data_IF_790809507853
#
_entry.id   IF_790809507853
#
_cell.length_a   1.000
_cell.length_b   1.000
_cell.length_c   1.000
_cell.angle_alpha   90.00
_cell.angle_beta   90.00
_cell.angle_gamma   90.00
#
_symmetry.space_group_name_H-M   'P 1'
#
loop_
_entity.id
_entity.type
_entity.pdbx_description
1 polymer ?
#
# COMPACT_ATOMS: atom_id res chain seq x y z
N UNK A 1 -33.01 -10.50 12.03
CA UNK A 1 -32.67 -11.65 12.32
C UNK A 1 -31.14 -10.54 12.32
N UNK A 2 -30.36 -11.18 13.13
CA UNK A 2 -28.62 -10.36 13.20
C UNK A 2 -27.87 -11.51 12.78
N UNK A 3 -26.93 -11.15 11.77
CA UNK A 3 -25.83 -12.29 11.32
C UNK A 3 -24.67 -11.05 11.39
N UNK A 4 -23.78 -11.08 12.10
CA UNK A 4 -21.73 -11.26 11.88
C UNK A 4 -21.17 -11.23 10.52
N UNK A 5 -21.03 -9.48 9.73
CA UNK A 5 -20.85 -9.68 8.53
C UNK A 5 -19.16 -9.16 8.17
N UNK A 6 -18.53 -9.01 9.47
CA UNK A 6 -17.04 -8.07 9.96
C UNK A 6 -16.80 -8.83 10.98
N UNK A 7 -15.06 -8.90 11.32
CA UNK A 7 -14.23 -8.98 12.57
C UNK A 7 -13.33 -7.76 11.76
N UNK A 8 -13.40 -6.74 12.40
CA UNK A 8 -12.66 -5.80 12.03
C UNK A 8 -11.18 -5.24 12.99
N UNK A 9 -10.05 -5.08 12.68
CA UNK A 9 -9.66 -4.81 13.89
C UNK A 9 -9.73 -3.18 14.63
N UNK A 10 -9.65 -3.28 16.30
CA UNK A 10 -9.55 -1.96 16.97
C UNK A 10 -8.58 -1.00 16.26
N UNK A 11 -8.54 -0.57 15.33
CA UNK A 11 -8.14 0.93 14.94
C UNK A 11 -9.07 1.90 14.62
N UNK A 12 -9.12 3.27 14.42
CA UNK A 12 -9.42 4.19 14.02
C UNK A 12 -10.46 4.59 12.43
N UNK A 13 -11.52 3.68 12.53
CA UNK A 13 -12.69 3.41 11.18
C UNK A 13 -13.16 4.84 10.81
N UNK A 14 -12.37 5.20 9.42
CA UNK A 14 -13.32 6.58 8.86
C UNK A 14 -14.35 6.18 8.04
N UNK A 15 -15.26 6.87 7.41
CA UNK A 15 -16.25 6.60 6.36
C UNK A 15 -16.68 5.10 6.63
N UNK A 16 -16.77 4.44 7.81
CA UNK A 16 -17.50 3.32 8.10
C UNK A 16 -18.82 2.75 6.95
N UNK A 17 -19.68 2.07 6.30
CA UNK A 17 -20.77 2.29 5.60
C UNK A 17 -21.06 0.44 5.15
N UNK A 18 -22.37 0.55 5.77
CA UNK A 18 -22.85 -1.18 5.18
C UNK A 18 -23.98 -1.16 3.67
N UNK A 19 -24.03 -1.51 3.12
CA UNK A 19 -24.90 -1.74 2.03
C UNK A 19 -25.55 -2.70 1.78
N UNK A 20 -26.74 -3.09 1.62
CA UNK A 20 -27.77 -4.49 0.70
C UNK A 20 -27.27 -4.26 -0.72
N UNK A 21 -28.17 -5.94 -1.41
CA UNK A 21 -27.52 -5.86 -2.60
C UNK A 21 -28.64 -4.80 -3.97
N UNK A 22 -28.94 -4.17 -3.08
CA UNK A 22 -29.89 -3.11 -4.04
C UNK A 22 -29.22 -1.56 -3.64
N UNK A 23 -28.20 -1.66 -2.76
CA UNK A 23 -27.17 -0.41 -2.73
C UNK A 23 -27.57 0.30 -1.07
N UNK A 24 -29.02 -0.01 -1.04
CA UNK A 24 -29.50 0.63 0.08
C UNK A 24 -29.01 0.12 1.98
N UNK A 25 -28.72 1.14 2.29
CA UNK A 25 -27.67 1.42 3.94
C UNK A 25 -28.70 0.55 4.73
N UNK A 26 -27.74 -0.52 5.50
CA UNK A 26 -27.90 -0.96 6.79
C UNK A 26 -28.04 -0.56 7.74
N UNK A 27 -28.99 -0.88 9.14
CA UNK A 27 -28.50 -0.68 10.21
C UNK A 27 -26.98 -1.24 10.79
N UNK A 28 -26.22 -0.75 11.16
CA UNK A 28 -25.47 -1.30 12.27
C UNK A 28 -25.92 -1.18 13.27
N UNK A 29 -25.71 -2.29 14.58
CA UNK A 29 -26.11 -2.52 15.43
C UNK A 29 -25.32 -1.30 16.39
N UNK A 30 -26.27 -0.92 17.47
CA UNK A 30 -25.39 -0.20 18.37
C UNK A 30 -24.78 -0.55 19.74
N UNK A 31 -23.53 -0.11 19.86
CA UNK A 31 -22.36 -0.74 20.89
C UNK A 31 -22.98 -1.58 22.11
N UNK A 32 -24.21 -1.17 22.60
CA UNK A 32 -24.49 -1.80 23.74
C UNK A 32 -25.31 -3.30 23.28
N UNK A 33 -26.29 -2.95 22.30
CA UNK A 33 -26.98 -4.35 21.98
C UNK A 33 -25.75 -5.40 21.24
N UNK A 34 -24.98 -4.90 20.65
CA UNK A 34 -23.62 -5.71 20.01
C UNK A 34 -22.75 -6.25 20.96
N UNK A 35 -21.98 -5.42 22.25
CA UNK A 35 -21.86 -6.19 23.39
C UNK A 35 -22.81 -7.33 24.16
N UNK A 36 -23.88 -6.63 24.22
CA UNK A 36 -24.95 -7.92 24.75
C UNK A 36 -24.88 -9.14 24.30
N UNK A 37 -24.99 -9.60 22.37
CA UNK A 37 -24.93 -10.24 21.51
C UNK A 37 -23.50 -10.97 21.85
N UNK A 38 -22.86 -10.46 21.76
CA UNK A 38 -20.81 -10.93 21.47
C UNK A 38 -20.94 -11.36 22.67
N UNK A 39 -21.20 -10.98 23.56
CA UNK A 39 -21.27 -11.60 25.84
C UNK A 39 -22.20 -13.17 25.62
N UNK A 40 -23.35 -12.77 25.25
CA UNK A 40 -23.87 -14.17 24.80
C UNK A 40 -23.26 -15.41 24.11
N UNK A 41 -22.61 -14.76 22.33
CA UNK A 41 -22.23 -15.64 22.14
C UNK A 41 -21.00 -16.28 22.63
N UNK A 42 -20.02 -15.42 23.15
CA UNK A 42 -18.95 -16.31 24.34
C UNK A 42 -19.86 -17.33 24.94
N UNK A 43 -20.49 -17.05 25.54
CA UNK A 43 -21.45 -17.79 26.81
C UNK A 43 -21.48 -19.37 25.76
N UNK A 44 -22.34 -19.16 25.10
CA UNK A 44 -22.89 -20.28 24.02
C UNK A 44 -21.77 -20.93 23.56
N UNK A 45 -20.46 -20.25 23.21
CA UNK A 45 -19.41 -20.96 22.69
C UNK A 45 -18.59 -21.57 23.75
N UNK A 46 -18.54 -21.44 24.83
CA UNK A 46 -17.65 -22.04 26.46
C UNK A 46 -18.86 -22.68 26.88
N UNK A 47 -20.47 -23.08 26.90
CA UNK A 47 -21.29 -23.63 27.22
C UNK A 47 -20.84 -25.36 25.99
N UNK A 48 -20.84 -24.75 24.68
CA UNK A 48 -20.34 -26.04 24.14
C UNK A 48 -19.56 -26.41 24.60
N UNK A 49 -18.46 -26.07 25.11
CA UNK A 49 -17.13 -26.81 25.19
C UNK A 49 -17.29 -27.89 26.50
N UNK A 50 -18.39 -27.56 27.01
CA UNK A 50 -18.95 -28.47 28.16
C UNK A 50 -18.68 -27.95 29.75
N UNK A 51 -18.38 -26.73 29.49
CA UNK A 51 -17.70 -25.79 30.67
C UNK A 51 -19.60 -25.46 30.80
N UNK A 52 -20.09 -25.89 31.72
CA UNK A 52 -21.50 -25.26 32.91
C UNK A 52 -21.25 -24.15 33.55
N UNK A 53 -21.92 -23.17 33.26
CA UNK A 53 -22.05 -21.56 33.81
C UNK A 53 -23.69 -21.86 34.71
N UNK A 54 -23.32 -21.05 35.48
CA UNK A 54 -24.58 -21.12 36.25
C UNK A 54 -26.51 -19.98 35.80
N UNK A 55 -26.89 -20.80 36.40
CA UNK A 55 -28.49 -20.51 35.38
C UNK A 55 -28.51 -18.89 34.65
N UNK A 56 -28.28 -18.10 35.71
CA UNK A 56 -28.23 -16.56 35.25
C UNK A 56 -27.87 -16.09 35.04
N UNK A 57 -28.48 -15.48 33.38
CA UNK A 57 -27.34 -15.09 32.46
C UNK A 57 -26.70 -13.81 32.74
N UNK A 58 -27.15 -12.96 33.61
CA UNK A 58 -26.35 -11.88 34.20
C UNK A 58 -24.93 -12.57 35.07
N UNK A 59 -25.04 -13.23 36.36
CA UNK A 59 -24.09 -13.87 36.73
C UNK A 59 -22.91 -14.55 35.65
N UNK A 60 -23.34 -15.04 34.66
CA UNK A 60 -22.55 -15.85 33.32
C UNK A 60 -21.54 -14.85 32.86
N UNK A 61 -22.44 -13.44 32.62
CA UNK A 61 -21.19 -12.67 32.09
C UNK A 61 -21.00 -11.83 33.09
N UNK A 62 -20.86 -11.99 34.33
CA UNK A 62 -19.99 -11.29 35.28
C UNK A 62 -18.73 -12.55 35.38
N UNK A 63 -18.68 -13.64 35.35
CA UNK A 63 -17.88 -14.59 35.45
C UNK A 63 -17.15 -14.55 34.09
N UNK A 64 -17.62 -14.31 33.26
CA UNK A 64 -16.76 -14.45 32.19
C UNK A 64 -15.42 -12.55 32.26
N UNK A 65 -15.50 -11.77 33.14
CA UNK A 65 -15.36 -10.23 33.85
C UNK A 65 -15.21 -9.73 32.07
N UNK A 66 -16.59 -9.90 31.86
CA UNK A 66 -17.03 -8.45 30.70
C UNK A 66 -16.61 -7.13 31.07
N UNK A 67 -15.63 -6.43 30.69
CA UNK A 67 -15.52 -4.70 30.92
C UNK A 67 -16.18 -4.28 30.10
N UNK A 68 -17.25 -3.59 30.57
CA UNK A 68 -18.28 -2.80 29.67
C UNK A 68 -17.61 -1.39 29.29
N UNK A 69 -17.17 -1.77 28.03
CA UNK A 69 -16.25 -0.22 27.88
C UNK A 69 -16.96 1.10 27.66
N UNK A 70 -17.66 1.19 28.57
CA UNK A 70 -17.75 2.90 28.76
C UNK A 70 -17.13 3.70 29.25
N UNK A 71 -15.74 2.96 29.69
CA UNK A 71 -14.80 3.95 29.90
C UNK A 71 -12.93 2.98 29.32
N UNK A 72 -12.30 3.99 29.01
CA UNK A 72 -11.01 3.16 28.20
C UNK A 72 -9.75 2.28 29.35
N UNK A 73 -10.15 1.23 29.58
CA UNK A 73 -9.92 0.46 30.27
C UNK A 73 -8.90 -0.97 29.07
N UNK A 74 -7.89 -0.86 29.82
CA UNK A 74 -6.59 -1.61 29.09
C UNK A 74 -6.79 -3.13 28.74
N UNK A 75 -6.35 -3.51 27.93
CA UNK A 75 -6.94 -5.20 26.89
C UNK A 75 -6.66 -6.17 28.53
N UNK A 76 -7.87 -6.98 28.53
CA UNK A 76 -8.08 -7.98 29.66
C UNK A 76 -6.92 -8.73 29.15
N UNK A 77 -5.47 -8.91 30.22
CA UNK A 77 -4.91 -10.38 29.92
C UNK A 77 -5.52 -11.58 29.35
N UNK A 78 -5.14 -12.43 28.24
CA UNK A 78 -5.98 -13.43 27.55
C UNK A 78 -5.68 -14.64 28.80
N UNK A 79 -5.07 -14.68 29.20
CA UNK A 79 -4.90 -15.53 30.32
C UNK A 79 -5.72 -15.67 31.39
N UNK A 80 -6.68 -14.39 31.53
CA UNK A 80 -7.26 -14.51 33.13
C UNK A 80 -8.25 -15.81 32.86
N UNK A 81 -8.91 -16.50 31.45
CA UNK A 81 -9.70 -17.55 31.70
C UNK A 81 -9.08 -19.28 31.99
N UNK A 82 -8.10 -18.78 31.68
CA UNK A 82 -7.04 -19.42 32.17
C UNK A 82 -6.85 -19.99 33.47
N UNK A 83 -6.01 -18.63 33.93
CA UNK A 83 -6.17 -18.43 35.39
C UNK A 83 -7.72 -18.28 36.07
N UNK A 84 -8.72 -18.35 35.92
CA UNK A 84 -10.03 -18.49 36.33
C UNK A 84 -10.38 -19.84 36.60
N UNK A 85 -9.84 -20.67 35.53
CA UNK A 85 -10.70 -21.92 35.29
C UNK A 85 -8.75 -22.81 35.15
N UNK A 86 -8.20 -23.30 36.04
CA UNK A 86 -6.90 -24.06 36.31
C UNK A 86 -6.94 -24.92 35.54
N UNK A 87 -8.62 -26.10 36.06
CA UNK A 87 -8.63 -27.17 35.35
C UNK A 87 -8.61 -27.67 34.15
N UNK A 88 -8.75 -26.39 32.97
CA UNK A 88 -8.19 -26.22 31.77
C UNK A 88 -6.98 -26.13 31.31
N UNK A 89 -6.82 -27.56 30.96
CA UNK A 89 -5.50 -28.13 30.74
C UNK A 89 -4.95 -27.06 29.16
N UNK A 90 -3.82 -26.30 28.88
CA UNK A 90 -3.66 -25.50 27.70
C UNK A 90 -3.43 -26.60 26.62
N UNK A 91 -3.22 -27.73 26.79
CA UNK A 91 -3.03 -29.25 25.88
C UNK A 91 -4.69 -29.41 25.03
N UNK A 92 -5.89 -28.90 25.71
CA UNK A 92 -6.94 -29.34 25.10
C UNK A 92 -7.60 -28.31 23.89
N UNK A 93 -8.06 -28.82 22.80
CA UNK A 93 -7.81 -28.07 21.37
C UNK A 93 -9.00 -27.12 21.95
N UNK A 94 -10.40 -27.50 22.31
CA UNK A 94 -11.49 -26.47 22.36
C UNK A 94 -11.10 -25.34 23.22
N UNK A 95 -10.03 -25.20 24.56
CA UNK A 95 -9.84 -24.60 25.33
C UNK A 95 -8.77 -23.94 24.65
N UNK A 96 -8.27 -24.14 23.37
CA UNK A 96 -7.34 -22.82 22.81
C UNK A 96 -7.87 -22.00 21.66
N UNK A 97 -9.35 -23.28 21.41
CA UNK A 97 -10.25 -22.30 20.47
C UNK A 97 -10.86 -21.42 21.11
N UNK A 98 -11.14 -21.51 22.33
CA UNK A 98 -11.78 -20.40 23.08
C UNK A 98 -11.20 -19.26 23.47
N UNK A 99 -9.86 -19.47 23.94
CA UNK A 99 -8.56 -18.28 24.09
C UNK A 99 -8.49 -17.73 23.05
N UNK A 100 -8.45 -18.08 22.00
CA UNK A 100 -8.04 -17.59 20.39
C UNK A 100 -9.16 -16.24 19.85
N UNK A 101 -10.69 -17.31 20.36
CA UNK A 101 -11.65 -16.53 20.06
C UNK A 101 -12.38 -15.35 21.51
N UNK A 102 -11.31 -15.18 22.14
CA UNK A 102 -11.29 -14.31 23.38
C UNK A 102 -10.38 -12.88 22.92
N UNK A 103 -9.36 -13.74 22.39
CA UNK A 103 -7.90 -12.81 22.05
C UNK A 103 -8.25 -11.69 20.73
N UNK A 104 -9.25 -12.57 20.10
CA UNK A 104 -9.57 -11.95 18.53
C UNK A 104 -10.98 -10.78 18.54
N UNK A 105 -11.76 -11.15 19.90
CA UNK A 105 -12.27 -9.96 20.03
C UNK A 105 -12.07 -9.03 21.07
N UNK A 106 -10.97 -9.26 21.55
CA UNK A 106 -10.24 -8.46 22.80
C UNK A 106 -9.60 -7.34 21.60
N UNK A 107 -9.75 -7.12 20.79
CA UNK A 107 -8.47 -6.97 19.44
C UNK A 107 -9.63 -6.28 18.22
N UNK A 108 -10.58 -6.83 18.22
CA UNK A 108 -11.65 -7.10 17.06
C UNK A 108 -12.87 -6.35 17.33
N UNK A 109 -13.47 -5.08 16.33
CA UNK A 109 -15.24 -4.84 16.72
C UNK A 109 -15.38 -6.49 15.61
N UNK A 110 -16.49 -6.74 16.06
CA UNK A 110 -17.45 -7.43 15.93
C UNK A 110 -18.71 -6.77 14.98
N UNK A 111 -18.99 -6.70 13.57
CA UNK A 111 -19.53 -5.67 13.23
C UNK A 111 -21.09 -6.39 12.61
N UNK A 112 -22.25 -6.26 13.63
CA UNK A 112 -23.21 -6.90 13.26
C UNK A 112 -24.38 -6.04 12.34
N UNK A 113 -25.14 -6.74 11.29
CA UNK A 113 -26.74 -6.27 10.41
C UNK A 113 -27.44 -6.82 10.71
N UNK A 114 -28.32 -5.98 11.00
CA UNK A 114 -29.81 -6.91 11.01
C UNK A 114 -30.56 -6.69 9.67
N UNK A 115 -30.78 -7.78 9.22
CA UNK A 115 -30.89 -8.09 8.20
C UNK A 115 -32.57 -8.77 7.85
N UNK A 116 -33.10 -7.88 6.96
CA UNK A 116 -34.47 -7.45 6.98
C UNK A 116 -35.03 -8.90 6.40
N UNK A 117 -36.16 -9.35 7.24
CA UNK A 117 -37.37 -10.25 6.86
C UNK A 117 -37.33 -10.59 5.80
N UNK A 118 -37.84 -9.66 4.37
CA UNK A 118 -37.91 -10.42 3.22
C UNK A 118 -36.55 -10.67 2.43
N UNK A 119 -34.82 -10.38 3.40
CA UNK A 119 -34.16 -11.39 3.11
C UNK A 119 -33.75 -12.72 3.55
N UNK A 120 -34.29 -13.27 4.17
CA UNK A 120 -34.60 -14.51 4.93
C UNK A 120 -34.60 -15.36 4.23
N UNK A 121 -33.77 -16.72 3.96
CA UNK A 121 -33.55 -17.76 3.61
C UNK A 121 -33.27 -17.33 1.53
N UNK A 122 -32.55 -16.13 1.14
CA UNK A 122 -32.41 -16.02 -0.37
C UNK A 122 -30.80 -15.41 -0.25
N UNK A 123 -30.40 -15.56 -1.14
CA UNK A 123 -29.10 -15.30 -1.59
C UNK A 123 -29.15 -13.80 -1.37
N UNK A 124 -28.12 -13.20 -0.29
CA UNK A 124 -28.09 -11.82 -0.43
C UNK A 124 -26.18 -11.61 -0.25
N UNK A 125 -25.92 -10.15 -1.18
CA UNK A 125 -25.11 -9.87 -0.76
C UNK A 125 -24.81 -9.11 -0.30
N UNK A 126 -23.76 -9.17 0.68
CA UNK A 126 -23.52 -7.69 1.38
C UNK A 126 -22.30 -7.09 1.50
N UNK A 127 -22.22 -5.40 1.37
CA UNK A 127 -20.96 -4.62 1.06
C UNK A 127 -20.41 -3.91 2.13
N UNK A 128 -19.46 -3.67 2.18
CA UNK A 128 -19.42 -2.79 3.60
C UNK A 128 -17.70 -2.46 2.85
N UNK A 129 -17.60 -0.99 3.70
CA UNK A 129 -16.65 -0.07 3.15
C UNK A 129 -16.08 0.32 3.96
N UNK A 130 -15.03 1.03 4.03
CA UNK A 130 -14.34 1.94 5.16
C UNK A 130 -12.51 2.29 4.73
N UNK A 131 -12.07 3.69 5.34
CA UNK A 131 -11.66 4.20 4.84
C UNK A 131 -10.24 3.48 5.95
N UNK A 132 -8.70 3.28 5.12
CA UNK A 132 -7.85 2.58 6.47
C UNK A 132 -6.77 3.47 5.59
N UNK A 133 -5.97 3.93 6.83
CA UNK A 133 -4.85 5.02 6.38
C UNK A 133 -3.63 3.48 5.95
N UNK A 134 -2.87 3.86 4.62
CA UNK A 134 -2.34 2.97 4.20
C UNK A 134 -0.79 3.51 3.96
N UNK A 135 0.35 3.00 5.21
CA UNK A 135 1.29 3.29 5.03
C UNK A 135 2.30 2.40 4.19
N UNK A 136 3.38 2.83 3.75
CA UNK A 136 4.47 1.93 3.13
C UNK A 136 5.26 0.99 4.41
N UNK A 137 5.52 -0.03 4.04
CA UNK A 137 6.42 -0.84 5.16
C UNK A 137 7.87 -1.63 5.09
N UNK A 138 8.89 -1.08 5.22
CA UNK A 138 8.99 -0.49 6.49
C UNK A 138 8.54 1.24 5.77
N UNK A 139 8.38 2.33 6.93
CA UNK A 139 7.65 3.33 6.80
C UNK A 139 9.10 4.04 6.02
N UNK A 140 8.80 5.00 5.04
CA UNK A 140 9.95 5.89 4.63
C UNK A 140 10.86 6.85 5.06
N UNK A 141 12.49 5.69 5.08
CA UNK A 141 12.83 6.50 5.64
C UNK A 141 13.56 7.34 4.73
N UNK A 142 13.88 6.78 2.78
CA UNK A 142 14.22 7.54 1.80
C UNK A 142 13.41 7.00 0.83
N UNK A 143 13.03 7.49 -0.01
CA UNK A 143 11.47 7.92 -1.39
C UNK A 143 12.38 6.31 -2.07
N UNK A 144 12.10 5.80 -2.35
CA UNK A 144 12.33 4.27 -2.48
C UNK A 144 11.02 4.06 -3.77
N UNK A 145 11.88 3.14 -4.87
CA UNK A 145 10.86 2.16 -5.90
C UNK A 145 10.69 0.85 -5.01
N UNK A 146 9.34 0.56 -5.62
CA UNK A 146 9.00 -0.76 -4.99
C UNK A 146 8.61 -0.44 -3.67
N UNK A 147 7.85 0.71 -2.81
CA UNK A 147 7.14 0.31 -1.56
C UNK A 147 6.48 -1.13 -1.60
N UNK A 148 6.87 -1.59 -0.18
CA UNK A 148 5.32 -2.37 -0.39
C UNK A 148 4.49 -1.76 0.66
N UNK A 149 3.33 -1.99 0.21
CA UNK A 149 1.63 -2.17 1.16
C UNK A 149 1.46 -3.28 1.99
N UNK A 150 1.21 -3.20 2.83
CA UNK A 150 0.36 -4.33 3.32
C UNK A 150 -1.11 -3.57 3.98
N UNK A 151 -1.51 -4.66 3.71
CA UNK A 151 -3.45 -4.65 4.99
C UNK A 151 -3.62 -6.36 5.55
N UNK A 152 -4.30 -6.08 6.75
CA UNK A 152 -4.89 -7.04 6.87
C UNK A 152 -5.86 -7.68 6.62
N UNK A 153 -6.53 -9.07 6.27
CA UNK A 153 -7.46 -9.30 5.83
C UNK A 153 -8.62 -9.71 7.09
N UNK A 154 -9.68 -8.95 6.62
CA UNK A 154 -10.54 -8.86 8.05
C UNK A 154 -11.62 -10.53 7.47
N UNK A 155 -11.13 -11.49 9.09
CA UNK A 155 -11.92 -12.59 8.86
C UNK A 155 -11.40 -13.83 8.05
N UNK A 156 -9.90 -13.86 7.64
CA UNK A 156 -9.47 -15.28 6.62
C UNK A 156 -10.30 -16.36 6.69
N UNK A 157 -10.90 -16.92 8.08
CA UNK A 157 -10.41 -18.10 8.53
C UNK A 157 -11.94 -18.62 8.83
N UNK A 158 -13.20 -17.42 8.69
CA UNK A 158 -14.38 -17.67 8.44
C UNK A 158 -15.19 -18.06 6.63
N UNK A 159 -14.43 -17.30 6.06
CA UNK A 159 -14.58 -17.33 4.58
C UNK A 159 -14.34 -18.80 3.85
N UNK A 160 -15.42 -19.77 2.66
CA UNK A 160 -14.48 -20.67 2.24
C UNK A 160 -14.34 -20.24 1.35
N UNK A 161 -14.20 -18.80 0.70
CA UNK A 161 -12.87 -18.45 -0.51
C UNK A 161 -12.42 -17.48 -0.07
N UNK A 162 -11.66 -17.02 -0.25
CA UNK A 162 -10.69 -15.46 -0.77
C UNK A 162 -10.78 -14.58 -2.34
N UNK A 163 -11.41 -13.62 -2.38
CA UNK A 163 -10.80 -12.97 -3.44
C UNK A 163 -10.82 -11.58 -3.34
N UNK A 164 -9.21 -11.29 -3.27
CA UNK A 164 -8.76 -9.99 -3.33
C UNK A 164 -8.32 -9.34 -4.67
N UNK A 165 -9.07 -7.99 -4.84
CA UNK A 165 -8.69 -6.96 -5.73
C UNK A 165 -8.17 -5.90 -5.12
N UNK A 166 -7.19 -5.42 -5.87
CA UNK A 166 -6.11 -4.02 -5.29
C UNK A 166 -5.65 -3.45 -6.47
N UNK A 167 -6.41 -1.90 -6.13
CA UNK A 167 -6.42 -1.19 -7.46
C UNK A 167 -5.38 0.19 -6.96
N UNK A 168 -4.85 0.31 -7.84
CA UNK A 168 -4.16 1.77 -7.59
C UNK A 168 -4.09 2.83 -9.00
N UNK A 169 -3.30 3.94 -8.88
CA UNK A 169 -3.82 5.09 -9.54
C UNK A 169 -3.28 4.86 -10.82
N UNK A 170 -3.66 4.82 -11.93
CA UNK A 170 -3.35 4.56 -13.40
C UNK A 170 -1.49 5.14 -13.84
N UNK A 171 -1.11 5.95 -12.83
CA UNK A 171 0.54 6.18 -13.16
C UNK A 171 1.35 5.43 -12.57
N UNK A 172 0.26 4.32 -11.53
CA UNK A 172 1.23 3.44 -11.29
C UNK A 172 1.01 2.14 -11.43
N UNK A 173 1.92 1.18 -11.55
CA UNK A 173 1.70 -0.16 -11.89
C UNK A 173 1.45 -1.20 -10.16
N UNK A 174 0.78 -2.14 -10.26
CA UNK A 174 1.14 -3.50 -9.33
C UNK A 174 2.28 -4.16 -9.53
N UNK A 175 2.88 -4.77 -9.69
CA UNK A 175 4.08 -5.72 -9.52
C UNK A 175 4.15 -7.01 -9.34
N UNK A 176 3.41 -7.35 -7.78
CA UNK A 176 3.72 -8.18 -7.18
C UNK A 176 2.71 -7.98 -6.04
N UNK A 177 1.79 -9.32 -6.04
CA UNK A 177 0.81 -8.95 -4.38
C UNK A 177 1.39 -10.67 -4.06
N UNK A 178 1.15 -10.65 -2.21
CA UNK A 178 0.87 -11.87 -2.30
C UNK A 178 0.15 -12.04 -1.17
N UNK A 179 -0.93 -13.22 -0.46
CA UNK A 179 -1.56 -13.56 0.34
C UNK A 179 -0.77 -14.10 1.01
N UNK A 180 -0.54 -13.86 2.67
CA UNK A 180 0.28 -13.93 3.45
C UNK A 180 -0.85 -14.67 4.89
N UNK A 181 -0.16 -15.76 5.40
CA UNK A 181 -0.85 -16.13 6.66
C UNK A 181 -0.26 -16.19 7.68
N UNK A 182 -0.59 -15.94 8.84
CA UNK A 182 0.00 -16.29 10.28
C UNK A 182 -1.05 -16.79 11.28
N UNK A 183 -0.14 -17.21 12.85
CA UNK A 183 -0.74 -17.45 13.34
C UNK A 183 -1.41 -16.50 14.51
N UNK A 184 -2.59 -16.65 15.19
CA UNK A 184 -2.94 -15.76 15.82
C UNK A 184 -2.17 -14.93 16.73
N UNK A 185 -0.90 -15.36 17.15
CA UNK A 185 0.19 -14.26 17.87
C UNK A 185 1.29 -13.47 16.68
N UNK A 186 0.67 -13.79 15.46
CA UNK A 186 1.16 -12.72 14.41
C UNK A 186 2.62 -12.99 13.70
N UNK A 187 2.94 -14.46 14.05
CA UNK A 187 3.78 -15.04 13.23
C UNK A 187 3.11 -15.66 11.56
N UNK A 188 3.83 -14.78 10.69
CA UNK A 188 4.08 -14.90 9.02
C UNK A 188 4.41 -16.87 8.88
N UNK A 189 3.22 -17.29 8.64
CA UNK A 189 3.53 -19.22 9.12
C UNK A 189 3.93 -19.39 7.05
N UNK A 190 3.45 -18.69 6.29
CA UNK A 190 3.51 -19.02 4.50
C UNK A 190 3.00 -18.07 4.21
N UNK A 191 3.80 -18.02 2.52
CA UNK A 191 3.08 -17.17 1.88
C UNK A 191 1.67 -18.33 0.72
N UNK A 192 0.90 -17.67 0.39
CA UNK A 192 -0.46 -18.97 0.27
C UNK A 192 -0.74 -18.66 -1.26
N UNK A 193 -0.34 -17.48 -1.64
CA UNK A 193 -0.88 -16.71 -2.90
C UNK A 193 0.11 -15.87 -3.35
N UNK A 194 0.56 -16.29 -4.82
CA UNK A 194 1.24 -14.90 -5.26
C UNK A 194 0.97 -14.61 -6.50
N UNK A 195 0.87 -13.33 -6.76
CA UNK A 195 0.53 -12.80 -8.21
C UNK A 195 1.21 -11.42 -8.71
N UNK A 196 1.54 -11.72 -10.10
CA UNK A 196 2.54 -10.88 -10.83
C UNK A 196 1.74 -10.63 -12.00
N UNK A 197 1.42 -9.39 -11.78
CA UNK A 197 0.86 -8.27 -12.39
C UNK A 197 1.73 -7.19 -12.61
N UNK A 198 1.10 -6.66 -14.19
CA UNK A 198 2.03 -5.27 -14.95
C UNK A 198 0.84 -4.41 -15.02
N UNK A 199 0.35 -4.10 -14.49
CA UNK A 199 -1.03 -2.96 -14.27
C UNK A 199 -1.84 -2.73 -13.18
N UNK A 200 -2.77 -1.66 -13.26
CA UNK A 200 -3.10 -1.46 -12.10
C UNK A 200 -4.06 -1.70 -11.43
N UNK A 201 -4.41 -3.18 -12.07
CA UNK A 201 -5.53 -3.96 -10.59
C UNK A 201 -4.67 -5.18 -10.89
N UNK A 202 -4.87 -5.54 -9.63
CA UNK A 202 -3.99 -6.78 -9.25
C UNK A 202 -4.96 -8.26 -8.50
N UNK A 203 -5.28 -9.32 -9.18
CA UNK A 203 -6.24 -10.19 -8.63
C UNK A 203 -5.40 -11.40 -8.02
N UNK A 204 -6.11 -12.00 -6.59
CA UNK A 204 -5.57 -13.05 -6.10
C UNK A 204 -6.76 -13.45 -5.65
N UNK A 205 -6.98 -14.86 -5.53
CA UNK A 205 -7.78 -15.82 -5.25
C UNK A 205 -7.20 -16.81 -4.44
N UNK A 206 -7.61 -17.24 -3.17
CA UNK A 206 -7.04 -18.16 -2.44
C UNK A 206 -8.48 -19.17 -2.48
N UNK A 207 -7.97 -20.34 -2.87
CA UNK A 207 -8.95 -21.59 -2.83
C UNK A 207 -8.39 -23.04 -1.36
N UNK A 208 -7.49 -22.00 -0.72
CA UNK A 208 -6.93 -22.89 0.56
C UNK A 208 -7.73 -22.99 1.46
N UNK A 209 -7.56 -23.96 2.25
CA UNK A 209 -8.34 -23.56 3.86
C UNK A 209 -7.27 -22.16 4.77
N UNK A 210 -7.96 -21.61 4.97
CA UNK A 210 -6.96 -20.92 6.62
C UNK A 210 -7.42 -21.23 7.93
N UNK A 211 -7.13 -21.40 8.88
CA UNK A 211 -7.80 -22.23 9.69
C UNK A 211 -8.60 -21.05 10.67
N UNK A 212 -9.29 -21.01 11.65
CA UNK A 212 -10.24 -20.52 12.02
C UNK A 212 -9.24 -19.44 13.04
N UNK A 213 -9.54 -18.11 13.18
CA UNK A 213 -8.71 -17.07 13.79
C UNK A 213 -7.13 -17.30 13.61
N UNK A 214 -7.02 -17.70 12.16
CA UNK A 214 -5.37 -17.19 11.93
C UNK A 214 -5.75 -15.81 11.25
N UNK A 215 -4.46 -15.06 11.40
CA UNK A 215 -4.19 -13.90 10.80
C UNK A 215 -4.09 -13.68 9.04
N UNK A 216 -4.66 -13.35 8.31
CA UNK A 216 -4.23 -13.16 7.00
C UNK A 216 -3.87 -11.56 6.68
N UNK A 217 -2.86 -11.40 5.72
CA UNK A 217 -2.44 -10.13 4.96
C UNK A 217 -2.15 -9.94 3.51
N UNK A 218 -3.11 -9.10 3.10
CA UNK A 218 -2.44 -8.92 1.71
C UNK A 218 -1.10 -8.30 1.60
N UNK A 219 -0.29 -8.04 1.15
CA UNK A 219 1.10 -7.67 0.57
C UNK A 219 0.91 -7.06 -0.42
N UNK A 220 1.31 -5.73 -1.01
CA UNK A 220 1.31 -5.18 -2.64
C UNK A 220 2.47 -4.81 -2.58
N UNK A 221 3.48 -4.59 -4.24
CA UNK A 221 3.78 -3.74 -4.15
C UNK A 221 3.83 -3.13 -5.81
N UNK A 222 3.91 -1.56 -5.13
CA UNK A 222 3.73 -0.62 -6.69
C UNK A 222 4.68 -0.06 -7.36
N UNK A 223 5.00 0.39 -8.21
CA UNK A 223 6.31 1.13 -8.59
C UNK A 223 5.42 1.80 -9.87
N UNK A 224 5.76 3.23 -10.21
CA UNK A 224 5.52 3.60 -11.68
C UNK A 224 5.12 3.21 -13.00
N UNK A 225 3.78 3.16 -13.19
CA UNK A 225 3.53 2.62 -14.52
C UNK A 225 4.65 2.77 -15.96
N UNK A 226 4.81 1.59 -16.54
CA UNK A 226 5.89 1.64 -17.58
C UNK A 226 5.20 2.61 -18.96
N UNK A 227 4.12 3.36 -18.68
CA UNK A 227 3.59 4.12 -19.57
C UNK A 227 3.80 5.38 -19.11
N UNK A 228 3.72 6.43 -19.79
CA UNK A 228 3.23 8.27 -19.50
C UNK A 228 4.72 8.65 -19.28
N UNK A 229 4.44 9.31 -17.84
CA UNK A 229 6.19 9.64 -17.18
C UNK A 229 7.20 9.01 -17.34
N UNK A 230 7.15 7.48 -17.05
CA UNK A 230 8.30 6.55 -16.98
C UNK A 230 8.76 6.28 -18.44
N UNK A 231 7.59 6.03 -19.35
CA UNK A 231 8.03 5.76 -20.84
C UNK A 231 8.63 7.03 -21.13
N UNK A 232 8.08 8.18 -21.07
CA UNK A 232 8.60 9.64 -21.52
C UNK A 232 10.53 9.69 -21.20
N UNK A 233 10.44 9.78 -19.50
CA UNK A 233 11.91 9.85 -18.84
C UNK A 233 12.90 9.11 -19.74
N UNK A 234 12.51 7.43 -20.15
CA UNK A 234 13.35 6.97 -20.66
C UNK A 234 13.80 7.44 -21.87
N UNK A 235 13.11 7.75 -22.95
CA UNK A 235 12.97 8.21 -24.15
C UNK A 235 13.87 9.84 -24.27
N UNK A 236 13.27 10.66 -23.23
CA UNK A 236 14.23 12.00 -23.27
C UNK A 236 15.10 11.98 -22.55
N UNK A 237 15.49 11.09 -21.44
CA UNK A 237 17.16 10.41 -21.27
C UNK A 237 18.10 10.34 -22.32
N UNK A 238 17.96 9.22 -22.80
CA UNK A 238 18.36 8.84 -24.28
C UNK A 238 18.57 9.47 -25.03
N UNK A 239 17.64 10.30 -25.38
CA UNK A 239 17.74 11.80 -26.88
C UNK A 239 18.55 13.10 -26.38
N UNK A 240 18.50 12.90 -24.61
CA UNK A 240 19.14 14.17 -24.24
C UNK A 240 20.50 13.63 -24.46
N UNK A 241 21.32 12.57 -23.48
CA UNK A 241 21.89 11.57 -23.84
C UNK A 241 22.94 11.98 -25.38
N UNK A 242 22.60 11.63 -26.25
CA UNK A 242 22.89 11.63 -27.50
C UNK A 242 22.77 12.68 -27.99
N UNK A 243 22.09 13.85 -27.64
CA UNK A 243 22.83 15.26 -27.82
C UNK A 243 24.18 16.05 -26.98
N UNK A 244 23.97 15.50 -25.60
CA UNK A 244 25.15 15.81 -25.14
C UNK A 244 26.89 15.06 -25.23
N UNK A 245 26.56 13.98 -25.84
CA UNK A 245 27.68 13.03 -26.26
C UNK A 245 28.10 13.64 -27.77
N UNK A 246 27.04 13.82 -28.78
CA UNK A 246 27.33 15.05 -29.96
C UNK A 246 28.08 15.96 -29.46
N UNK A 247 27.52 17.23 -28.90
CA UNK A 247 27.72 18.49 -28.38
C UNK A 247 29.25 18.14 -27.63
N UNK A 248 29.41 17.13 -26.91
CA UNK A 248 30.82 16.96 -26.26
C UNK A 248 31.71 16.73 -27.20
N UNK A 249 31.54 15.94 -28.43
CA UNK A 249 32.61 15.60 -29.24
C UNK A 249 33.39 16.50 -30.16
N UNK A 250 31.39 17.37 -30.70
CA UNK A 250 31.78 18.65 -31.28
C UNK A 250 32.96 19.84 -30.61
N UNK A 251 32.44 19.84 -29.39
CA UNK A 251 33.74 20.29 -28.46
C UNK A 251 35.07 20.24 -28.18
N UNK A 252 35.04 18.77 -27.96
CA UNK A 252 36.33 18.59 -28.17
C UNK A 252 36.96 18.23 -29.61
N UNK A 253 36.58 18.27 -30.62
CA UNK A 253 36.89 18.34 -32.25
C UNK A 253 37.88 20.00 -32.37
N UNK A 254 38.06 20.30 -33.85
CA UNK A 254 38.75 21.31 -33.87
C UNK A 254 38.07 22.77 -33.81
N UNK A 255 38.51 23.48 -32.81
CA UNK A 255 36.98 24.43 -32.46
C UNK A 255 37.33 25.63 -33.25
N UNK A 256 38.25 25.45 -34.02
CA UNK A 256 38.54 27.13 -34.94
C UNK A 256 37.85 26.70 -36.52
N UNK A 257 37.43 25.39 -36.83
CA UNK A 257 36.70 25.03 -37.80
C UNK A 257 34.92 25.67 -37.76
N UNK A 258 34.10 25.46 -36.77
CA UNK A 258 33.13 25.35 -36.05
C UNK A 258 32.72 26.89 -35.41
N UNK A 259 33.47 27.33 -34.81
CA UNK A 259 33.64 28.68 -34.21
C UNK A 259 33.75 30.17 -35.42
N UNK A 260 32.95 29.93 -36.69
CA UNK A 260 33.01 30.79 -37.39
C UNK A 260 32.44 32.17 -36.80
N UNK A 261 32.73 33.58 -36.89
CA UNK A 261 32.18 34.63 -36.62
C UNK A 261 30.98 35.08 -37.21
N UNK A 262 30.10 33.98 -37.39
CA UNK A 262 28.79 34.25 -38.40
C UNK A 262 27.18 33.69 -37.80
N UNK A 263 27.84 32.60 -36.56
CA UNK A 263 27.09 31.73 -36.51
C UNK A 263 25.67 32.44 -35.89
N UNK A 264 24.49 32.62 -36.03
CA UNK A 264 23.37 33.22 -35.76
C UNK A 264 22.31 32.04 -34.85
N UNK A 265 23.17 32.07 -33.56
CA UNK A 265 22.61 31.11 -32.73
C UNK A 265 21.25 31.19 -32.18
N UNK A 266 20.42 32.05 -33.13
CA UNK A 266 19.17 32.21 -32.34
C UNK A 266 18.14 30.83 -32.83
N UNK A 267 18.16 29.99 -34.22
CA UNK A 267 17.23 28.88 -34.41
C UNK A 267 17.21 27.75 -33.58
N UNK A 268 19.02 27.55 -33.07
CA UNK A 268 19.52 25.89 -32.17
C UNK A 268 18.95 26.15 -30.86
N UNK A 269 19.14 27.74 -30.13
CA UNK A 269 18.88 27.82 -29.06
C UNK A 269 17.32 27.72 -28.69
N UNK A 270 16.66 28.47 -30.05
CA UNK A 270 15.27 28.14 -29.64
C UNK A 270 14.28 26.82 -29.93
N UNK A 271 15.24 25.69 -31.09
CA UNK A 271 15.04 24.73 -30.74
C UNK A 271 15.41 23.93 -29.72
N UNK A 272 16.01 23.97 -28.79
CA UNK A 272 16.63 23.59 -27.25
C UNK A 272 15.88 23.88 -26.30
N UNK A 273 15.24 24.93 -26.44
CA UNK A 273 13.75 25.50 -25.01
C UNK A 273 12.91 25.06 -25.67
N UNK A 274 12.60 24.57 -26.38
CA UNK A 274 11.36 23.56 -26.48
C UNK A 274 11.56 22.09 -25.91
N UNK A 275 12.68 21.87 -25.40
CA UNK A 275 12.81 20.24 -24.45
C UNK A 275 12.78 20.76 -23.18
N UNK A 276 13.43 21.79 -22.36
CA UNK A 276 12.86 21.99 -21.01
C UNK A 276 11.49 22.23 -20.85
N UNK A 277 10.24 22.93 -21.90
CA UNK A 277 9.21 23.16 -21.84
C UNK A 277 8.15 22.20 -22.09
N UNK A 278 8.65 20.75 -22.64
CA UNK A 278 8.34 19.35 -22.72
C UNK A 278 8.17 18.77 -21.53
N UNK A 279 9.57 18.72 -21.19
CA UNK A 279 9.75 17.87 -19.46
C UNK A 279 8.72 18.84 -18.55
N UNK A 280 8.67 19.78 -18.20
CA UNK A 280 8.12 20.43 -17.36
C UNK A 280 6.31 20.31 -17.53
N UNK A 281 6.13 20.50 -18.95
CA UNK A 281 4.77 20.25 -18.79
C UNK A 281 3.87 18.89 -18.90
N UNK A 282 4.79 17.64 -18.22
CA UNK A 282 4.45 16.10 -18.10
C UNK A 282 5.23 16.49 -16.67
N UNK A 283 5.09 17.20 -15.63
CA UNK A 283 5.50 17.19 -14.50
C UNK A 283 4.43 17.88 -13.93
N UNK A 284 3.73 19.05 -14.41
CA UNK A 284 2.14 19.65 -13.76
C UNK A 284 1.16 18.65 -14.43
N UNK A 285 0.94 17.92 -13.04
CA UNK A 285 -0.21 17.40 -13.06
C UNK A 285 -1.28 17.81 -11.08
N UNK A 286 -2.05 18.91 -11.24
CA UNK A 286 -2.60 19.02 -9.74
C UNK A 286 -4.24 18.68 -10.31
N UNK A 287 -4.75 18.63 -9.59
CA UNK A 287 -4.44 17.34 -7.83
C UNK A 287 -3.79 16.19 -8.41
N UNK A 288 -3.28 15.58 -7.01
CA UNK A 288 -2.34 14.20 -7.42
C UNK A 288 -2.30 13.64 -6.26
N UNK A 289 -2.80 11.99 -6.01
CA UNK A 289 -2.51 11.96 -4.41
C UNK A 289 -1.34 11.82 -4.27
N UNK A 290 -1.37 11.67 -3.13
CA UNK A 290 0.86 11.36 -2.36
C UNK A 290 1.09 10.33 -2.30
N UNK A 291 0.50 9.66 -2.62
CA UNK A 291 1.34 7.99 -2.91
C UNK A 291 1.69 8.31 -4.62
N UNK A 292 1.27 8.95 -5.56
CA UNK A 292 1.47 8.94 -7.09
C UNK A 292 2.93 9.63 -6.45
N UNK A 293 2.59 11.03 -6.31
CA UNK A 293 3.85 12.34 -5.95
C UNK A 293 4.85 11.13 -5.40
N UNK A 294 5.00 10.56 -4.63
CA UNK A 294 6.17 9.80 -3.98
C UNK A 294 6.67 9.14 -4.88
N UNK A 295 5.93 8.13 -5.65
CA UNK A 295 6.42 7.25 -6.40
C UNK A 295 6.85 7.45 -7.49
N UNK A 296 6.57 9.19 -8.33
CA UNK A 296 7.06 9.65 -9.53
C UNK A 296 8.15 10.39 -8.70
N UNK A 297 8.27 10.95 -7.89
CA UNK A 297 9.58 11.79 -7.53
C UNK A 297 10.47 11.91 -8.45
N UNK A 298 11.40 10.60 -7.97
CA UNK A 298 12.70 10.44 -9.05
C UNK A 298 12.62 10.74 -10.10
N UNK A 299 11.89 10.19 -11.19
CA UNK A 299 11.40 10.59 -12.65
C UNK A 299 11.12 11.73 -12.20
N UNK A 300 10.42 12.89 -11.87
CA UNK A 300 10.29 14.08 -11.55
C UNK A 300 11.62 15.00 -11.47
N UNK A 301 12.72 14.04 -10.92
CA UNK A 301 14.20 15.24 -10.26
C UNK A 301 14.67 14.65 -11.49
N UNK A 302 14.33 13.79 -12.15
CA UNK A 302 15.40 13.41 -13.59
C UNK A 302 15.15 14.43 -14.45
N UNK A 303 13.94 14.67 -14.87
CA UNK A 303 13.10 15.36 -16.46
C UNK A 303 13.63 16.65 -15.61
N UNK A 304 13.87 17.56 -14.47
CA UNK A 304 14.33 18.58 -13.82
C UNK A 304 15.52 18.98 -14.18
N UNK A 305 16.23 17.75 -13.71
CA UNK A 305 18.15 17.81 -14.28
C UNK A 305 18.14 18.28 -15.96
N UNK A 306 17.65 17.27 -16.93
CA UNK A 306 17.77 17.51 -17.97
C UNK A 306 17.21 18.73 -18.66
N UNK A 307 16.24 19.11 -18.12
CA UNK A 307 15.66 20.52 -18.21
C UNK A 307 16.59 21.59 -18.00
N UNK A 308 17.34 21.87 -16.72
CA UNK A 308 18.08 22.28 -16.50
C UNK A 308 19.60 22.64 -17.17
N UNK A 309 19.73 20.82 -17.95
CA UNK A 309 21.20 20.46 -18.73
C UNK A 309 20.47 21.24 -19.92
N UNK A 310 19.37 21.05 -20.92
CA UNK A 310 18.88 22.21 -21.98
C UNK A 310 18.77 23.41 -21.82
N UNK A 311 18.40 23.49 -21.31
CA UNK A 311 18.18 25.26 -20.44
C UNK A 311 19.64 26.17 -20.36
N UNK A 312 20.97 25.23 -20.00
CA UNK A 312 22.03 25.80 -19.69
C UNK A 312 22.82 25.85 -21.49
N UNK A 313 22.48 24.88 -22.13
CA UNK A 313 23.01 24.45 -23.43
C UNK A 313 22.47 25.80 -24.31
N UNK A 314 20.58 25.67 -24.02
CA UNK A 314 20.60 27.03 -25.14
C UNK A 314 20.88 27.86 -24.19
N UNK A 315 21.07 28.50 -23.06
CA UNK A 315 21.43 29.43 -22.97
C UNK A 315 23.11 30.08 -23.03
N UNK A 316 23.99 29.27 -22.91
CA UNK A 316 25.32 28.72 -23.78
C UNK A 316 24.98 29.45 -25.31
N UNK A 317 24.12 29.22 -26.52
CA UNK A 317 24.28 29.29 -27.41
C UNK A 317 23.37 30.71 -28.23
N UNK A 318 22.64 30.71 -26.77
CA UNK A 318 22.17 32.21 -27.22
C UNK A 318 22.76 33.67 -27.20
N UNK A 319 23.73 33.82 -26.47
CA UNK A 319 24.55 34.54 -26.39
C UNK A 319 26.01 34.78 -26.62
N UNK A 320 26.68 35.35 -27.15
CA UNK A 320 28.24 35.72 -27.38
C UNK A 320 28.93 35.76 -25.94
N UNK A 321 29.37 34.54 -25.37
CA UNK A 321 29.74 34.73 -23.86
C UNK A 321 31.52 34.30 -24.37
N UNK A 322 32.09 35.36 -22.95
CA UNK A 322 33.46 35.34 -22.90
C UNK A 322 33.89 33.50 -23.04
N UNK A 323 35.12 33.17 -23.63
CA UNK A 323 35.83 31.56 -23.42
C UNK A 323 35.31 31.11 -22.12
N UNK A 324 36.07 31.55 -21.33
CA UNK A 324 36.16 31.16 -20.14
C UNK A 324 33.99 30.58 -19.30
N UNK A 325 33.53 31.84 -19.38
CA UNK A 325 31.94 31.74 -19.11
C UNK A 325 31.33 30.67 -20.51
N UNK A 326 31.52 30.46 -21.46
CA UNK A 326 31.18 29.29 -22.33
C UNK A 326 31.36 28.45 -21.93
N UNK A 327 32.76 27.93 -21.40
CA UNK A 327 33.30 26.36 -20.82
C UNK A 327 32.28 25.92 -20.06
N UNK A 328 32.54 26.90 -18.68
CA UNK A 328 31.42 26.92 -17.33
C UNK A 328 30.26 26.54 -18.04
N UNK A 329 29.47 27.24 -18.72
CA UNK A 329 28.06 27.04 -18.84
C UNK A 329 27.90 25.14 -19.42
N UNK A 330 28.97 24.88 -20.42
CA UNK A 330 29.17 23.78 -20.64
C UNK A 330 28.81 22.55 -19.80
N UNK A 331 30.01 22.89 -18.91
CA UNK A 331 30.31 22.07 -17.62
C UNK A 331 29.27 21.94 -16.66
N UNK A 332 28.57 23.32 -16.42
CA UNK A 332 26.94 22.68 -15.79
C UNK A 332 26.30 22.25 -16.32
N UNK A 333 26.19 22.57 -17.88
CA UNK A 333 25.08 21.52 -18.64
C UNK A 333 25.67 19.93 -18.67
N UNK A 334 26.33 19.51 -18.93
CA UNK A 334 27.21 18.50 -18.48
C UNK A 334 26.61 17.62 -17.15
N UNK A 335 27.32 18.71 -16.07
CA UNK A 335 26.91 18.14 -14.74
C UNK A 335 25.50 17.65 -14.30
N UNK A 336 24.65 18.48 -14.53
CA UNK A 336 23.35 18.52 -15.01
C UNK A 336 22.83 17.01 -15.57
N UNK A 337 23.42 16.71 -16.78
CA UNK A 337 23.16 15.94 -17.60
C UNK A 337 23.68 14.21 -16.96
N UNK A 338 25.21 14.09 -16.17
CA UNK A 338 25.40 13.44 -15.37
C UNK A 338 24.90 12.95 -14.40
N UNK A 339 24.42 13.94 -13.71
CA UNK A 339 23.17 14.11 -12.39
C UNK A 339 22.13 13.17 -12.67
N UNK A 340 21.69 13.76 -13.71
CA UNK A 340 20.28 12.81 -14.52
C UNK A 340 20.60 11.33 -14.73
N UNK A 341 21.67 10.78 -15.31
CA UNK A 341 21.72 9.43 -15.59
C UNK A 341 22.28 8.90 -14.47
N UNK A 342 22.87 9.44 -13.32
CA UNK A 342 23.59 8.78 -12.08
C UNK A 342 21.95 8.09 -11.46
N UNK A 343 21.15 9.46 -10.78
CA UNK A 343 20.05 8.59 -10.60
C UNK A 343 18.82 8.29 -11.26
N UNK A 344 19.13 8.14 -12.51
CA UNK A 344 18.47 6.97 -13.50
C UNK A 344 19.31 5.46 -13.19
N UNK A 345 20.37 5.91 -13.37
CA UNK A 345 21.08 4.38 -12.78
C UNK A 345 20.94 3.41 -11.17
N UNK A 346 20.96 4.55 -10.24
CA UNK A 346 20.59 4.13 -9.31
C UNK A 346 19.12 4.05 -8.66
N UNK A 347 18.02 4.51 -9.37
CA UNK A 347 16.73 3.89 -9.50
C UNK A 347 16.77 2.47 -10.57
N UNK A 348 17.61 2.05 -11.41
CA UNK A 348 17.67 0.87 -12.11
C UNK A 348 18.60 -0.25 -11.02
N UNK A 349 19.28 -0.02 -10.37
CA UNK A 349 20.33 -0.72 -9.05
C UNK A 349 19.29 -1.01 -8.32
N UNK A 350 18.21 -0.29 -7.88
CA UNK A 350 17.24 -0.60 -6.56
C UNK A 350 16.49 -1.79 -7.58
N UNK A 351 15.94 -1.93 -8.29
CA UNK A 351 14.99 -2.44 -9.07
C UNK A 351 15.46 -4.13 -9.35
N UNK A 352 16.65 -4.31 -8.92
CA UNK A 352 16.96 -5.50 -8.93
C UNK A 352 16.06 -6.45 -7.21
N UNK A 353 14.89 -7.11 -8.24
CA UNK A 353 13.89 -7.87 -6.62
C UNK A 353 14.85 -8.38 -5.71
N UNK A 354 15.01 -7.54 -4.67
CA UNK A 354 15.54 -8.10 -3.66
C UNK A 354 14.55 -9.68 -3.37
N UNK A 355 14.99 -10.78 -3.87
CA UNK A 355 14.52 -12.08 -3.47
C UNK A 355 13.21 -11.86 -1.92
N UNK A 356 12.36 -12.50 -2.30
CA UNK A 356 11.65 -12.25 -1.07
C UNK A 356 12.14 -13.43 0.14
N UNK A 357 13.03 -12.67 0.83
CA UNK A 357 13.34 -13.63 2.31
C UNK A 357 11.90 -13.19 3.20
N UNK A 358 11.41 -14.65 3.45
CA UNK A 358 10.32 -14.30 4.50
C UNK A 358 11.75 -13.59 5.56
N UNK A 359 10.46 -12.31 6.11
CA UNK A 359 11.85 -11.63 6.74
C UNK A 359 12.17 -13.18 8.20
N UNK A 360 13.40 -12.99 8.33
CA UNK A 360 13.99 -14.01 9.48
C UNK A 360 13.72 -13.01 10.80
N UNK A 361 13.40 -14.01 11.54
CA UNK A 361 12.63 -14.03 13.23
C UNK A 361 14.13 -13.05 13.61
N UNK A 362 13.04 -12.11 15.02
CA UNK A 362 13.99 -11.51 15.99
C UNK A 362 12.52 -11.76 17.04
#
# INVERSE_FOLDING_TARGET
MVIPIAILDKKVLTGFWVRDSSGAPLAVINQERSTRLVADMLVSVVEQAGIEFTSNAAERRAQLKFVNNSEAIAPVPPTALLEAYPQLQAANPTIRFINDFIHLLANSWVVLVEVPEGALGQRTILSYGYDLPMNPVPPPRILQDNDVYSFDVSDPGFSRSLHHEVLVPPELAIFETSLEHGSVNGRVVRSIATATTLGPISHIQNLIFIPRFAKAGVEFRIRPAPTGISAFTRWALLLAWVFILASFAIWLGPTDYYLSRNWSGSISSSVILVAPALFMSWMARAPEPGVVARALYRLRLINILLALSMLTMAGALSVQWSPRMWTLLWLIAYAFGALALGFWLAERAVRKPRKFSPRGNG
#
